data_IF_024577163439
#
_entry.id   IF_024577163439
#
_cell.length_a   1.000
_cell.length_b   1.000
_cell.length_c   1.000
_cell.angle_alpha   90.00
_cell.angle_beta   90.00
_cell.angle_gamma   90.00
#
_symmetry.space_group_name_H-M   'P 1'
#
loop_
_entity.id
_entity.type
_entity.pdbx_description
1 polymer ?
#
# COMPACT_ATOMS: atom_id res chain seq x y z
N UNK A 1 -12.40 4.18 18.14
CA UNK A 1 -13.12 3.61 16.83
C UNK A 1 -12.53 2.45 16.96
N UNK A 2 -13.79 1.34 17.12
CA UNK A 2 -13.88 -0.02 17.58
C UNK A 2 -12.94 -0.97 16.19
N UNK A 3 -12.79 -2.32 16.78
CA UNK A 3 -11.79 -3.24 16.14
C UNK A 3 -12.68 -3.03 14.60
N UNK A 4 -14.03 -3.24 14.65
CA UNK A 4 -15.06 -3.25 13.68
C UNK A 4 -14.75 -1.96 12.41
N UNK A 5 -14.65 -0.51 12.99
CA UNK A 5 -14.15 0.27 12.15
C UNK A 5 -12.98 0.81 11.32
N UNK A 6 -11.71 -0.43 11.74
CA UNK A 6 -10.36 0.40 11.16
C UNK A 6 -10.72 -0.65 10.09
N UNK A 7 -9.11 -0.64 9.74
CA UNK A 7 -8.89 -0.82 8.19
C UNK A 7 -8.44 -2.80 8.70
N UNK A 8 -8.08 -3.15 9.76
CA UNK A 8 -8.10 -4.03 10.08
C UNK A 8 -9.00 -5.14 9.65
N UNK A 9 -9.81 -4.98 9.59
CA UNK A 9 -10.83 -5.90 9.32
C UNK A 9 -10.87 -6.23 7.77
N UNK A 10 -10.87 -5.30 6.98
CA UNK A 10 -10.64 -5.88 5.39
C UNK A 10 -9.25 -6.95 5.26
N UNK A 11 -9.48 -8.22 4.07
CA UNK A 11 -8.45 -8.72 3.40
C UNK A 11 -8.82 -8.88 2.38
N UNK A 12 -7.36 -8.36 1.57
CA UNK A 12 -7.22 -8.63 0.17
C UNK A 12 -6.79 -10.13 -0.64
N UNK A 13 -6.83 -10.45 -1.81
CA UNK A 13 -6.80 -11.40 -1.77
C UNK A 13 -5.61 -11.21 -2.95
N UNK A 14 -4.41 -12.01 -2.01
CA UNK A 14 -2.90 -11.94 -2.71
C UNK A 14 -2.84 -11.98 -4.67
N UNK A 15 -1.84 -11.81 -4.82
CA UNK A 15 -1.56 -11.77 -6.39
C UNK A 15 -1.33 -13.37 -7.39
N UNK A 16 -0.55 -14.10 -5.88
CA UNK A 16 -0.42 -15.08 -5.90
C UNK A 16 -1.79 -16.25 -5.44
N UNK A 17 -2.76 -16.26 -5.14
CA UNK A 17 -4.12 -16.53 -4.67
C UNK A 17 -4.23 -16.95 -3.16
N UNK A 18 -3.17 -16.24 -2.69
CA UNK A 18 -3.54 -16.55 -0.96
C UNK A 18 -4.32 -15.48 -0.87
N UNK A 19 -4.60 -15.25 0.71
CA UNK A 19 -4.80 -13.96 1.39
C UNK A 19 -4.40 -13.07 2.00
N UNK A 20 -4.49 -11.71 2.54
CA UNK A 20 -3.75 -10.66 2.81
C UNK A 20 -4.97 -10.25 3.71
N UNK A 21 -4.76 -10.74 4.68
CA UNK A 21 -5.75 -10.06 5.52
C UNK A 21 -4.86 -8.78 6.32
N UNK A 22 -5.79 -7.23 6.63
CA UNK A 22 -4.78 -6.38 6.88
C UNK A 22 -4.44 -6.57 8.53
N UNK A 23 -5.36 -7.52 9.12
CA UNK A 23 -5.00 -7.49 10.46
C UNK A 23 -3.78 -8.31 10.99
N UNK A 24 -2.97 -8.98 10.43
CA UNK A 24 -1.84 -9.38 9.92
C UNK A 24 -0.95 -8.37 10.41
N UNK A 25 -0.71 -7.54 10.40
CA UNK A 25 0.09 -6.06 10.55
C UNK A 25 -0.55 -5.40 11.44
N UNK A 26 -1.06 -5.57 12.09
CA UNK A 26 -1.71 -4.88 13.51
C UNK A 26 -0.24 -4.10 14.08
N UNK A 27 -0.02 -3.16 14.39
CA UNK A 27 1.29 -2.89 15.45
C UNK A 27 1.83 -2.21 14.25
N UNK A 28 1.64 -1.82 12.83
CA UNK A 28 2.68 -1.97 11.72
C UNK A 28 1.89 -0.86 11.07
N UNK A 29 2.27 0.32 10.50
CA UNK A 29 1.83 1.24 9.11
C UNK A 29 2.10 0.36 8.09
N UNK A 30 0.64 1.06 7.24
CA UNK A 30 0.99 -0.20 5.83
C UNK A 30 0.46 1.25 5.05
N UNK A 31 1.38 1.42 4.09
CA UNK A 31 1.09 2.08 3.23
C UNK A 31 0.19 1.79 1.61
N UNK A 32 -0.69 1.75 1.71
CA UNK A 32 -1.89 1.16 0.52
C UNK A 32 -1.70 2.15 -0.51
N UNK A 33 -1.07 1.41 -1.83
CA UNK A 33 -1.10 1.98 -2.98
C UNK A 33 -1.59 1.47 -4.42
N UNK A 34 -2.74 1.94 -5.30
CA UNK A 34 -3.16 1.29 -6.26
C UNK A 34 -2.22 1.54 -6.95
N UNK A 35 -1.89 0.49 -8.09
CA UNK A 35 -1.04 0.49 -8.74
C UNK A 35 -1.30 -0.05 -10.45
N UNK A 36 -0.57 -0.05 -11.38
CA UNK A 36 -0.51 -0.06 -13.03
C UNK A 36 0.88 -0.30 -13.56
N UNK A 37 0.46 -0.81 -14.43
CA UNK A 37 2.19 -1.56 -15.15
C UNK A 37 2.24 -0.49 -16.22
N UNK A 38 1.26 0.63 -16.85
CA UNK A 38 1.24 1.35 -18.40
C UNK A 38 0.92 2.87 -17.69
N UNK A 39 0.98 3.30 -17.09
CA UNK A 39 1.02 4.60 -16.35
C UNK A 39 2.11 5.42 -16.45
N UNK A 40 1.96 6.29 -16.64
CA UNK A 40 3.36 7.48 -16.67
C UNK A 40 3.53 7.43 -15.12
N UNK A 41 2.72 7.28 -13.84
CA UNK A 41 3.57 6.97 -12.27
C UNK A 41 3.86 5.39 -12.64
N UNK A 42 4.07 5.27 -13.59
CA UNK A 42 4.53 2.82 -12.82
C UNK A 42 6.34 3.51 -12.49
N UNK A 43 6.98 3.95 -13.08
CA UNK A 43 8.25 4.14 -12.25
C UNK A 43 8.45 4.54 -10.84
N UNK A 44 7.34 4.58 -10.39
CA UNK A 44 6.87 5.16 -8.78
C UNK A 44 7.22 3.92 -8.21
N UNK A 45 7.32 2.61 -8.79
CA UNK A 45 7.56 0.98 -8.00
C UNK A 45 8.78 1.10 -7.76
N UNK A 46 9.71 1.87 -8.51
CA UNK A 46 10.92 2.15 -7.98
C UNK A 46 11.09 2.54 -6.44
N UNK A 47 10.60 3.13 -6.50
CA UNK A 47 10.45 4.89 -5.06
C UNK A 47 9.81 3.56 -4.12
N UNK A 48 8.40 3.02 -4.33
CA UNK A 48 7.80 2.16 -3.42
C UNK A 48 9.02 0.96 -3.16
N UNK A 49 9.54 0.37 -3.70
CA UNK A 49 10.52 -0.85 -3.52
C UNK A 49 11.46 -0.45 -3.08
N UNK A 50 12.30 0.81 -2.92
CA UNK A 50 13.45 1.40 -2.15
C UNK A 50 12.65 2.17 -0.87
N UNK A 51 11.39 2.90 -0.81
CA UNK A 51 10.60 2.67 0.65
C UNK A 51 10.31 1.39 1.40
N UNK A 52 10.02 0.42 1.14
CA UNK A 52 9.71 -0.99 1.57
C UNK A 52 11.16 -1.62 1.99
N UNK A 53 12.08 -1.62 1.41
CA UNK A 53 13.20 -1.64 1.54
C UNK A 53 14.28 -1.30 3.06
N UNK A 54 14.25 0.14 2.59
CA UNK A 54 14.56 1.18 4.14
C UNK A 54 13.76 0.81 5.05
N UNK A 55 12.32 0.39 5.21
CA UNK A 55 11.73 0.48 6.45
C UNK A 55 10.91 -0.43 6.92
N UNK A 56 11.14 -1.46 5.96
CA UNK A 56 10.65 -2.69 6.31
C UNK A 56 10.74 -3.83 7.86
N UNK A 57 11.86 -3.26 8.14
CA UNK A 57 12.70 -3.87 9.24
C UNK A 57 12.28 -3.11 10.79
N UNK A 58 12.02 -1.97 10.25
CA UNK A 58 11.53 -0.83 11.02
C UNK A 58 10.37 -1.19 11.52
N UNK A 59 9.04 -2.23 10.73
CA UNK A 59 7.66 -2.64 10.74
C UNK A 59 6.69 -1.49 9.68
N UNK A 60 7.13 -0.94 8.66
CA UNK A 60 6.29 -0.65 7.49
C UNK A 60 5.95 -1.92 6.63
N UNK A 61 5.25 -1.65 6.44
CA UNK A 61 4.30 -2.63 5.04
C UNK A 61 4.23 -1.92 3.86
N UNK A 62 4.30 -1.94 2.64
CA UNK A 62 4.11 -1.45 1.55
C UNK A 62 2.86 -2.23 0.82
N UNK A 63 1.92 -2.17 0.58
CA UNK A 63 0.81 -3.49 0.21
C UNK A 63 0.63 -2.14 -1.23
N UNK A 64 0.60 -3.23 -2.57
CA UNK A 64 0.73 -2.76 -4.06
C UNK A 64 -0.92 -3.18 -4.39
N UNK A 65 -2.04 -2.69 -4.95
CA UNK A 65 -3.21 -2.90 -5.26
C UNK A 65 -3.22 -2.84 -6.72
N UNK A 66 -2.79 -3.71 -7.78
CA UNK A 66 -2.74 -3.34 -9.20
C UNK A 66 -4.57 -3.20 -9.62
N UNK A 67 -4.95 -2.02 -10.33
CA UNK A 67 -6.21 -1.93 -10.55
C UNK A 67 -6.49 -1.57 -11.82
N UNK A 68 -7.23 -2.17 -12.74
CA UNK A 68 -7.29 -1.42 -14.26
C UNK A 68 -8.69 0.06 -14.25
N UNK A 69 -9.10 0.44 -12.91
CA UNK A 69 -10.10 1.32 -13.23
C UNK A 69 -9.83 2.81 -13.60
N UNK A 70 -8.32 3.09 -13.95
CA UNK A 70 -7.93 4.34 -14.29
C UNK A 70 -7.19 4.15 -16.01
N UNK A 71 -8.16 4.77 -16.93
CA UNK A 71 -7.08 4.55 -18.13
C UNK A 71 -6.81 3.07 -18.61
N UNK A 72 -7.52 1.84 -17.82
CA UNK A 72 -7.32 0.81 -18.33
C UNK A 72 -5.87 0.59 -18.74
N UNK A 73 -5.10 0.84 -17.70
CA UNK A 73 -3.43 0.93 -17.93
C UNK A 73 -2.77 -0.59 -16.94
N UNK A 74 -3.92 -1.42 -16.14
CA UNK A 74 -3.62 -2.61 -15.89
C UNK A 74 -4.53 -3.62 -16.46
N UNK A 75 -3.81 -3.92 -17.80
CA UNK A 75 -4.90 -5.14 -18.86
C UNK A 75 -4.70 -6.12 -18.47
N UNK A 76 -3.40 -6.87 -17.81
CA UNK A 76 -2.71 -7.69 -17.49
C UNK A 76 -3.24 -9.00 -16.96
N UNK A 77 -2.86 -9.86 -17.09
CA UNK A 77 -3.26 -11.09 -15.79
C UNK A 77 -2.41 -11.04 -14.74
N UNK A 78 -2.53 -11.71 -13.84
CA UNK A 78 -1.66 -12.24 -12.33
C UNK A 78 -0.72 -12.59 -12.69
N UNK A 79 -0.49 -12.98 -13.57
CA UNK A 79 1.12 -13.50 -13.97
C UNK A 79 1.86 -12.50 -14.61
N UNK A 80 1.35 -11.83 -15.90
CA UNK A 80 1.91 -10.43 -16.17
C UNK A 80 2.04 -9.40 -15.45
N UNK A 81 1.07 -9.30 -14.58
CA UNK A 81 2.01 -8.06 -13.77
C UNK A 81 2.75 -8.84 -12.01
N UNK A 82 2.54 -9.77 -12.52
CA UNK A 82 3.69 -10.14 -11.70
C UNK A 82 5.41 -10.41 -12.21
N UNK A 83 5.07 -10.68 -13.50
CA UNK A 83 6.37 -10.59 -14.11
C UNK A 83 6.59 -9.26 -14.30
N UNK A 84 6.17 -8.20 -14.74
CA UNK A 84 6.52 -7.19 -14.88
C UNK A 84 6.45 -6.40 -13.50
N UNK A 85 6.04 -6.38 -12.48
CA UNK A 85 6.33 -6.33 -10.91
C UNK A 85 8.17 -6.57 -10.28
N UNK A 86 8.37 -8.06 -10.38
CA UNK A 86 9.10 -8.82 -9.94
C UNK A 86 10.69 -8.60 -10.45
N UNK A 87 10.10 -8.61 -12.27
CA UNK A 87 11.66 -8.71 -13.28
C UNK A 87 11.97 -7.40 -13.75
N UNK A 88 10.74 -6.48 -13.95
CA UNK A 88 11.05 -5.17 -14.45
C UNK A 88 11.32 -4.11 -13.08
N UNK A 89 10.74 -4.03 -11.92
CA UNK A 89 10.94 -3.13 -10.93
C UNK A 89 11.75 -3.52 -9.70
N UNK A 90 12.23 -5.11 -9.55
CA UNK A 90 12.68 -5.68 -8.14
C UNK A 90 11.62 -5.70 -6.80
N UNK A 91 10.18 -5.46 -7.85
CA UNK A 91 8.99 -5.57 -6.51
C UNK A 91 8.94 -6.44 -5.87
N UNK A 92 9.06 -5.96 -4.19
CA UNK A 92 9.56 -7.61 -3.29
C UNK A 92 8.54 -7.21 -2.32
N UNK A 93 7.10 -5.88 -2.23
CA UNK A 93 6.69 -6.11 -0.88
C UNK A 93 5.09 -6.54 -1.66
N UNK A 94 4.39 -7.12 -0.62
CA UNK A 94 3.18 -7.41 -0.92
C UNK A 94 2.56 -6.86 -2.09
N UNK A 95 1.69 -7.70 -3.22
CA UNK A 95 0.54 -7.62 -3.75
C UNK A 95 -0.46 -7.88 -4.17
N UNK A 96 -1.45 -7.23 -4.03
CA UNK A 96 -3.03 -7.95 -4.24
C UNK A 96 -2.85 -8.45 -5.68
N UNK A 97 -4.34 -9.31 -5.75
CA UNK A 97 -4.81 -9.59 -7.15
C UNK A 97 -5.36 -8.65 -7.75
N UNK A 98 -5.54 -8.36 -9.00
CA UNK A 98 -6.24 -7.00 -9.76
C UNK A 98 -7.32 -6.81 -8.90
N UNK A 99 -7.66 -5.34 -8.69
CA UNK A 99 -8.55 -5.23 -7.78
C UNK A 99 -9.54 -4.11 -7.89
N UNK A 100 -10.69 -3.61 -8.12
CA UNK A 100 -11.53 -2.75 -8.07
C UNK A 100 -11.17 -1.60 -6.69
N UNK A 101 -11.07 -0.35 -7.31
CA UNK A 101 -10.58 0.35 -5.95
C UNK A 101 -11.89 1.72 -6.16
N UNK A 102 -12.50 2.12 -7.14
CA UNK A 102 -13.15 3.50 -7.25
C UNK A 102 -14.90 2.49 -7.41
N UNK A 103 -15.91 3.32 -6.91
CA UNK A 103 -17.50 2.74 -7.68
C UNK A 103 -18.41 1.87 -7.02
N UNK A 104 -19.03 1.70 -7.20
CA UNK A 104 -20.11 0.64 -6.52
C UNK A 104 -19.16 -0.62 -5.85
N UNK A 105 -18.64 -1.71 -6.83
CA UNK A 105 -17.86 -2.74 -7.17
C UNK A 105 -16.49 -2.47 -6.38
N UNK A 106 -16.06 -1.30 -5.62
CA UNK A 106 -15.03 -1.27 -5.29
C UNK A 106 -15.03 -1.99 -3.66
N UNK A 107 -13.34 -2.70 -3.43
CA UNK A 107 -12.83 -3.67 -2.86
C UNK A 107 -13.58 -2.87 -1.43
N UNK A 108 -13.93 -3.60 -0.60
CA UNK A 108 -14.47 -3.10 1.12
C UNK A 108 -13.72 -2.05 1.40
N UNK A 109 -12.47 -2.54 1.74
CA UNK A 109 -11.44 -1.02 1.96
C UNK A 109 -11.18 0.09 0.77
N UNK A 110 -11.70 -0.11 -0.53
CA UNK A 110 -11.52 1.78 -0.85
C UNK A 110 -13.19 2.00 -0.74
N UNK A 111 -14.32 0.93 -0.19
CA UNK A 111 -15.39 1.43 -0.30
C UNK A 111 -15.27 2.14 1.69
N UNK A 112 -14.82 1.61 2.48
CA UNK A 112 -14.54 2.39 3.77
C UNK A 112 -13.71 3.81 3.77
N UNK A 113 -12.94 3.95 2.66
CA UNK A 113 -12.23 5.02 1.85
C UNK A 113 -13.09 6.05 1.60
N UNK A 114 -13.75 5.96 0.87
CA UNK A 114 -14.68 6.40 0.27
C UNK A 114 -16.06 6.84 1.18
N UNK A 115 -16.22 6.21 2.37
CA UNK A 115 -17.00 6.43 3.33
C UNK A 115 -16.59 7.62 4.87
N UNK A 116 -15.13 7.35 4.81
CA UNK A 116 -14.11 7.90 5.55
C UNK A 116 -13.96 9.60 5.47
N UNK A 117 -13.61 9.70 3.61
CA UNK A 117 -12.86 10.60 3.51
C UNK A 117 -14.07 11.63 2.78
N UNK A 118 -15.07 10.70 2.06
CA UNK A 118 -15.81 11.59 1.09
C UNK A 118 -15.47 11.37 -0.32
N UNK A 119 -16.41 11.71 -1.20
CA UNK A 119 -15.45 11.16 -2.63
C UNK A 119 -14.31 11.72 -3.34
N UNK A 120 -14.37 12.52 -2.05
CA UNK A 120 -13.11 13.73 -2.65
C UNK A 120 -11.90 12.92 -2.29
N UNK A 121 -12.06 12.34 -1.48
CA UNK A 121 -10.78 11.15 -0.40
C UNK A 121 -10.86 10.03 -1.45
N UNK A 122 -11.35 9.61 -2.25
CA UNK A 122 -11.47 8.44 -3.37
C UNK A 122 -10.16 8.36 -4.22
N UNK A 123 -9.24 7.23 -4.62
CA UNK A 123 -8.74 7.20 -6.00
C UNK A 123 -8.77 8.16 -6.85
N UNK A 124 -8.30 8.93 -7.46
CA UNK A 124 -8.11 9.50 -8.16
C UNK A 124 -7.33 9.46 -9.61
N UNK A 125 -6.32 8.34 -9.38
CA UNK A 125 -5.09 8.14 -10.64
C UNK A 125 -4.84 6.99 -10.19
N UNK A 126 -3.95 6.31 -10.61
CA UNK A 126 -3.13 5.00 -10.51
C UNK A 126 -2.10 6.01 -9.41
N UNK A 127 -1.59 4.94 -8.44
CA UNK A 127 -0.54 5.24 -7.36
C UNK A 127 -0.99 6.25 -6.49
N UNK A 128 -2.50 6.56 -6.09
CA UNK A 128 -3.02 7.02 -5.01
C UNK A 128 -2.63 6.53 -3.94
N UNK A 129 -2.08 6.80 -2.81
CA UNK A 129 -1.95 6.65 -1.97
C UNK A 129 -2.48 6.70 -0.58
N UNK A 130 -2.61 5.79 0.71
CA UNK A 130 -3.17 5.58 1.80
C UNK A 130 -2.05 5.17 2.81
N UNK A 131 -1.86 5.86 4.05
CA UNK A 131 -1.55 5.49 5.17
C UNK A 131 -2.39 4.98 6.46
N UNK A 132 -2.26 4.04 6.76
CA UNK A 132 -2.99 3.32 7.49
C UNK A 132 -2.04 2.99 9.17
N UNK A 133 -2.25 3.63 10.04
CA UNK A 133 -1.52 3.43 11.33
C UNK A 133 -1.13 2.66 11.59
N UNK A 134 -0.45 1.96 12.61
CA UNK A 134 -0.50 0.86 13.61
C UNK A 134 -2.06 0.31 14.12
N UNK A 135 -2.78 0.73 14.46
CA UNK A 135 -4.02 0.72 15.44
C UNK A 135 -5.03 0.69 14.22
N UNK A 136 -4.64 0.54 13.19
CA UNK A 136 -5.88 0.49 12.12
C UNK A 136 -6.40 1.72 11.29
N UNK A 137 -6.25 2.77 11.61
CA UNK A 137 -6.76 3.95 11.41
C UNK A 137 -6.42 4.80 10.32
N UNK A 138 -6.87 5.30 9.43
CA UNK A 138 -6.43 6.09 8.74
C UNK A 138 -5.14 7.56 8.73
N UNK A 139 -4.23 7.10 8.80
CA UNK A 139 -3.29 8.06 8.94
C UNK A 139 -2.82 9.23 7.69
N UNK A 140 -2.65 8.90 6.68
CA UNK A 140 -2.65 9.88 6.07
C UNK A 140 -2.88 9.46 4.15
N UNK A 141 -3.08 10.24 3.10
CA UNK A 141 -3.57 10.06 1.68
C UNK A 141 -2.93 11.31 1.23
N UNK A 142 -2.58 10.53 -0.32
CA UNK A 142 -1.99 11.44 -1.05
C UNK A 142 -2.21 11.14 -2.31
N UNK A 143 -1.88 12.15 -3.46
CA UNK A 143 -2.65 11.63 -4.70
C UNK A 143 -0.97 11.17 -5.34
N UNK A 144 -1.32 10.88 -6.96
CA UNK A 144 -0.33 10.44 -7.64
C UNK A 144 0.68 10.81 -7.75
N UNK A 145 0.81 12.59 -7.68
CA UNK A 145 2.04 12.91 -8.37
C UNK A 145 2.28 13.24 -6.67
N UNK A 146 2.34 13.13 -6.20
CA UNK A 146 3.00 12.97 -4.59
C UNK A 146 4.04 11.53 -4.61
N UNK A 147 5.43 12.22 -4.88
CA UNK A 147 6.31 10.18 -4.98
C UNK A 147 5.92 10.00 -3.39
N UNK A 148 6.19 8.61 -3.40
CA UNK A 148 6.72 7.80 -2.65
C UNK A 148 7.83 8.60 -1.31
N UNK A 149 8.96 8.64 -1.72
CA UNK A 149 9.80 9.66 -1.37
C UNK A 149 9.96 11.11 -0.72
N UNK A 150 8.51 11.52 -0.68
CA UNK A 150 8.10 13.18 -0.41
C UNK A 150 8.27 13.09 0.85
N UNK A 151 9.42 14.00 1.14
CA UNK A 151 9.47 14.42 2.59
C UNK A 151 8.13 14.09 3.53
N UNK A 152 6.86 14.53 2.92
CA UNK A 152 5.53 14.70 4.46
C UNK A 152 5.27 13.18 4.56
N UNK A 153 5.42 12.49 3.04
CA UNK A 153 5.08 11.05 3.28
C UNK A 153 5.95 10.26 4.64
N UNK A 154 7.06 10.45 4.48
CA UNK A 154 8.57 9.90 5.17
C UNK A 154 8.21 10.66 6.84
N UNK A 155 8.02 11.71 6.83
CA UNK A 155 7.65 12.01 8.16
C UNK A 155 6.36 11.31 9.09
N UNK A 156 5.44 11.07 8.11
CA UNK A 156 4.27 10.39 8.85
C UNK A 156 4.76 9.13 9.06
N UNK A 157 5.26 8.44 7.79
CA UNK A 157 6.14 7.28 7.99
C UNK A 157 6.32 7.02 9.35
N UNK A 158 7.53 7.78 9.67
CA UNK A 158 8.52 7.84 10.61
C UNK A 158 7.76 7.90 11.97
N UNK A 159 6.72 9.05 12.33
CA UNK A 159 5.86 8.71 13.45
C UNK A 159 4.87 7.94 14.22
N UNK A 160 4.84 7.00 12.64
CA UNK A 160 3.78 6.10 12.90
C UNK A 160 4.65 4.12 13.42
N UNK A 161 5.64 4.48 13.13
CA UNK A 161 6.93 3.14 13.46
C UNK A 161 6.71 2.82 14.61
N UNK A 162 7.02 1.53 15.03
CA UNK A 162 6.94 1.61 16.06
C UNK A 162 8.01 1.12 16.84
N UNK A 163 7.96 2.27 18.44
CA UNK A 163 9.26 2.62 18.79
C UNK A 163 10.43 1.32 19.44
N UNK A 164 9.49 0.53 20.04
CA UNK A 164 10.58 -0.64 20.23
C UNK A 164 10.84 -1.48 18.94
N UNK A 165 10.34 -1.33 17.78
CA UNK A 165 10.86 -2.26 16.67
C UNK A 165 12.17 -2.46 17.02
N UNK A 166 12.63 -4.06 16.79
CA UNK A 166 13.75 -4.74 17.69
C UNK A 166 15.09 -3.81 16.65
N UNK A 167 16.01 -3.32 17.08
CA UNK A 167 16.68 -3.08 16.93
C UNK A 167 17.28 -4.24 16.72
N UNK A 168 17.20 -4.44 15.78
CA UNK A 168 17.37 -6.08 15.16
C UNK A 168 18.26 -6.29 15.82
N UNK A 169 18.91 -6.26 15.87
CA UNK A 169 19.51 -6.44 17.07
C UNK A 169 20.62 -6.30 16.45
N UNK A 170 20.10 -6.18 16.23
CA UNK A 170 20.13 -6.21 16.28
C UNK A 170 21.32 -5.56 15.78
N UNK A 171 21.68 -5.50 16.01
CA UNK A 171 22.31 -4.99 15.67
C UNK A 171 22.55 -5.19 15.87
N UNK A 172 23.19 -5.53 15.94
CA UNK A 172 23.55 -5.22 16.22
C UNK A 172 23.61 -4.88 15.19
N UNK A 173 23.87 -4.55 15.53
CA UNK A 173 24.06 -4.32 14.85
C UNK A 173 24.60 -3.46 13.90
N UNK A 174 24.60 -3.61 14.03
CA UNK A 174 24.90 -3.35 13.45
C UNK A 174 25.19 -2.42 13.49
N UNK A 175 25.75 -2.44 14.13
CA UNK A 175 26.19 -2.51 14.07
C UNK A 175 26.59 -2.44 13.83
#
# INVERSE_FOLDING_TARGET
MTAEENAHRFTFAALDGGALPLAQWRGRPVLVVNTASYCGYTPQYAELEALWRRYRERGLVVLGVPSNDFGQQEPGSAAEIEAFCRIRYGVDFPLTEKTRVIGADAHPFYRWIAATLGEAGTPRWNFHKYLIGPDGALAGAWPAQVSPSDPAILAEIEGLLPRDAPASPQAPSRS
#
